data_IF_463645443729
#
_entry.id   IF_463645443729
#
_cell.length_a   1.000
_cell.length_b   1.000
_cell.length_c   1.000
_cell.angle_alpha   90.00
_cell.angle_beta   90.00
_cell.angle_gamma   90.00
#
_symmetry.space_group_name_H-M   'P 1'
#
loop_
_entity.id
_entity.type
_entity.pdbx_description
1 polymer ?
#
# COMPACT_ATOMS: atom_id res chain seq x y z
N UNK A 1 17.89 2.22 44.92
CA UNK A 1 17.69 2.21 44.18
C UNK A 1 17.02 1.42 43.02
N UNK A 2 16.38 0.26 43.13
CA UNK A 2 16.51 -0.77 42.75
C UNK A 2 14.68 -0.92 42.13
N UNK A 3 14.08 -0.77 43.23
CA UNK A 3 11.96 -0.83 42.85
C UNK A 3 11.75 -0.07 41.30
N UNK A 4 12.61 1.30 40.84
CA UNK A 4 12.46 2.38 39.97
C UNK A 4 12.26 1.33 38.66
N UNK A 5 13.25 1.26 38.40
CA UNK A 5 13.44 -0.02 37.05
C UNK A 5 12.46 -0.94 36.98
N UNK A 6 12.36 -1.67 38.09
CA UNK A 6 11.09 -3.24 38.37
C UNK A 6 10.06 -2.50 37.48
N UNK A 7 9.45 -1.94 37.74
CA UNK A 7 7.66 -1.09 37.80
C UNK A 7 7.98 -0.51 36.67
N UNK A 8 9.23 0.01 36.24
CA UNK A 8 8.98 0.85 34.50
C UNK A 8 8.89 -0.12 33.92
N UNK A 9 9.44 -1.46 34.05
CA UNK A 9 10.01 -2.27 33.03
C UNK A 9 8.17 -3.00 32.86
N UNK A 10 7.80 -3.40 33.86
CA UNK A 10 6.53 -3.84 34.30
C UNK A 10 5.48 -3.16 33.11
N UNK A 11 5.28 -2.11 33.81
CA UNK A 11 4.43 -1.23 32.77
C UNK A 11 4.32 -0.90 31.43
N UNK A 12 6.08 -0.97 30.80
CA UNK A 12 6.33 -1.30 29.27
C UNK A 12 6.42 -2.36 28.89
N UNK A 13 6.19 -3.75 29.42
CA UNK A 13 5.80 -5.27 29.09
C UNK A 13 4.50 -5.10 29.05
N UNK A 14 3.54 -4.65 30.09
CA UNK A 14 1.93 -4.39 30.35
C UNK A 14 1.75 -3.50 28.84
N UNK A 15 1.90 -2.62 28.47
CA UNK A 15 1.83 -1.88 27.32
C UNK A 15 2.06 -2.52 25.87
N UNK A 16 3.26 -3.27 26.00
CA UNK A 16 3.72 -4.10 24.93
C UNK A 16 2.53 -5.23 25.00
N UNK A 17 2.65 -5.96 25.98
CA UNK A 17 1.51 -6.97 25.98
C UNK A 17 0.04 -6.68 25.44
N UNK A 18 -0.30 -5.62 26.12
CA UNK A 18 -1.67 -5.03 25.78
C UNK A 18 -1.72 -4.40 24.27
N UNK A 19 -0.91 -4.02 23.53
CA UNK A 19 -0.44 -3.48 22.40
C UNK A 19 -0.36 -4.63 21.15
N UNK A 20 -0.13 -5.70 21.75
CA UNK A 20 -0.15 -7.37 21.41
C UNK A 20 -0.92 -8.17 21.05
N UNK A 21 -1.88 -7.92 22.30
CA UNK A 21 -3.14 -8.61 22.63
C UNK A 21 -4.02 -8.07 21.97
N UNK A 22 -4.35 -6.71 21.53
CA UNK A 22 -4.97 -6.13 20.47
C UNK A 22 -4.94 -6.59 19.07
N UNK A 23 -3.95 -7.23 18.54
CA UNK A 23 -4.07 -8.22 17.37
C UNK A 23 -5.03 -8.60 16.69
N UNK A 24 -5.91 -7.99 16.04
CA UNK A 24 -6.97 -8.64 15.44
C UNK A 24 -6.20 -9.44 14.27
N UNK A 25 -7.24 -9.72 13.52
CA UNK A 25 -6.91 -10.71 12.51
C UNK A 25 -7.57 -9.28 11.08
N UNK A 26 -6.78 -9.34 10.42
CA UNK A 26 -6.98 -8.00 9.33
C UNK A 26 -8.63 -8.49 8.41
N UNK A 27 -9.08 -7.69 8.92
CA UNK A 27 -10.98 -8.22 8.27
C UNK A 27 -11.06 -7.43 6.58
N UNK A 28 -11.90 -7.74 5.85
CA UNK A 28 -12.42 -7.17 5.00
C UNK A 28 -12.18 -6.13 4.37
N UNK A 29 -12.55 -5.18 5.50
CA UNK A 29 -12.88 -3.94 5.74
C UNK A 29 -11.42 -3.08 5.41
N UNK A 30 -10.31 -3.81 6.37
CA UNK A 30 -9.24 -3.62 6.08
C UNK A 30 -8.55 -3.46 4.61
N UNK A 31 -8.63 -4.42 3.91
CA UNK A 31 -8.35 -4.67 2.74
C UNK A 31 -8.67 -3.63 1.94
N UNK A 32 -10.49 -3.60 1.98
CA UNK A 32 -11.03 -2.29 0.64
C UNK A 32 -10.48 -1.06 1.56
N UNK A 33 -9.86 -0.56 2.47
CA UNK A 33 -9.48 1.08 2.79
C UNK A 33 -7.94 0.87 2.40
N UNK A 34 -7.29 -0.50 2.72
CA UNK A 34 -6.14 -0.03 1.64
C UNK A 34 -6.39 0.03 0.82
N UNK A 35 -6.61 -0.46 -0.35
CA UNK A 35 -7.42 -0.67 -1.96
C UNK A 35 -7.63 0.79 -1.71
N UNK A 36 -8.44 1.68 -1.03
CA UNK A 36 -8.99 3.15 -1.53
C UNK A 36 -7.98 3.87 -1.10
N UNK A 37 -7.05 3.72 0.12
CA UNK A 37 -6.07 4.32 0.21
C UNK A 37 -4.68 4.32 -1.13
N UNK A 38 -4.26 3.01 -1.64
CA UNK A 38 -3.70 3.33 -2.22
C UNK A 38 -4.40 3.54 -3.89
N UNK A 39 -5.66 3.68 -4.36
CA UNK A 39 -6.01 4.27 -5.41
C UNK A 39 -6.23 5.44 -5.23
N UNK A 40 -6.22 6.17 -3.77
CA UNK A 40 -6.09 7.75 -3.82
C UNK A 40 -5.00 8.13 -3.89
N UNK A 41 -3.98 7.46 -3.37
CA UNK A 41 -2.07 8.28 -3.38
C UNK A 41 -2.12 8.33 -4.89
N UNK A 42 -2.03 7.05 -5.89
CA UNK A 42 -2.00 6.59 -7.14
C UNK A 42 -2.58 8.11 -8.17
N UNK A 43 -4.11 8.34 -7.73
CA UNK A 43 -5.03 9.24 -8.37
C UNK A 43 -4.33 10.84 -8.20
N UNK A 44 -3.87 11.02 -6.97
CA UNK A 44 -3.12 12.32 -6.95
C UNK A 44 -2.14 12.79 -7.50
N UNK A 45 -1.28 11.36 -7.35
CA UNK A 45 0.04 11.38 -8.56
C UNK A 45 0.13 11.57 -10.05
N UNK A 46 -1.18 10.54 -10.46
CA UNK A 46 -1.55 10.29 -12.01
C UNK A 46 -2.08 12.25 -12.40
N UNK A 47 -2.78 12.51 -11.49
CA UNK A 47 -3.27 14.01 -12.04
C UNK A 47 -2.16 15.18 -12.15
N UNK A 48 -1.41 15.10 -11.11
CA UNK A 48 -0.35 16.18 -11.24
C UNK A 48 0.36 15.90 -12.58
N UNK A 49 0.67 14.69 -12.33
CA UNK A 49 1.74 14.22 -13.93
C UNK A 49 1.01 14.80 -15.51
N UNK A 50 -0.09 14.73 -15.28
CA UNK A 50 -1.40 14.80 -16.29
C UNK A 50 -1.66 16.32 -16.41
N UNK A 51 -0.80 17.27 -15.16
CA UNK A 51 -0.92 18.77 -15.16
C UNK A 51 0.47 19.47 -16.57
N UNK A 52 1.60 18.13 -16.14
CA UNK A 52 2.98 18.69 -16.75
C UNK A 52 3.36 18.09 -18.00
N UNK A 53 2.31 17.21 -17.94
CA UNK A 53 2.84 15.90 -19.55
C UNK A 53 1.38 15.80 -20.14
N UNK A 54 1.32 16.16 -21.89
CA UNK A 54 0.43 16.04 -22.27
C UNK A 54 0.14 14.74 -23.15
N UNK A 55 -0.57 13.50 -22.24
CA UNK A 55 -0.59 12.50 -22.42
C UNK A 55 -0.94 11.58 -23.65
N UNK A 56 -1.43 12.53 -24.35
CA UNK A 56 -1.92 12.42 -25.97
C UNK A 56 -0.67 12.55 -26.70
N UNK A 57 -0.11 13.01 -26.81
CA UNK A 57 1.25 13.61 -27.65
C UNK A 57 3.13 12.80 -27.01
N UNK A 58 2.78 12.25 -25.89
CA UNK A 58 3.54 11.72 -25.21
C UNK A 58 4.11 10.59 -26.02
N UNK A 59 5.58 10.03 -26.01
CA UNK A 59 5.51 8.80 -26.85
C UNK A 59 5.41 7.81 -26.04
N UNK A 60 5.17 6.30 -26.27
CA UNK A 60 4.73 5.38 -25.65
C UNK A 60 5.56 5.29 -24.15
N UNK A 61 6.78 4.94 -24.17
CA UNK A 61 7.92 4.78 -22.95
C UNK A 61 7.46 5.93 -21.92
N UNK A 62 7.06 7.25 -22.44
CA UNK A 62 6.68 8.04 -21.37
C UNK A 62 5.41 7.63 -20.74
N UNK A 63 4.50 7.36 -21.53
CA UNK A 63 2.90 7.02 -20.85
C UNK A 63 3.25 5.88 -20.03
N UNK A 64 4.10 5.16 -20.32
CA UNK A 64 3.81 3.62 -19.48
C UNK A 64 4.56 3.99 -18.45
N UNK A 65 5.71 4.57 -18.18
CA UNK A 65 6.43 5.06 -17.04
C UNK A 65 5.77 6.10 -16.07
N UNK A 66 4.66 6.64 -17.05
CA UNK A 66 4.20 8.25 -16.23
C UNK A 66 2.72 6.86 -15.89
N UNK A 67 2.31 5.99 -16.29
CA UNK A 67 1.76 5.29 -15.37
C UNK A 67 1.89 4.53 -14.37
N UNK A 68 3.02 3.74 -14.51
CA UNK A 68 3.55 2.57 -13.76
C UNK A 68 4.23 3.36 -12.57
N UNK A 69 4.76 4.27 -12.11
CA UNK A 69 5.54 5.26 -11.10
C UNK A 69 4.33 5.36 -9.96
N UNK A 70 3.18 6.00 -10.39
CA UNK A 70 2.06 5.98 -9.36
C UNK A 70 1.44 5.08 -9.13
N UNK A 71 1.04 4.23 -9.56
CA UNK A 71 0.65 2.57 -8.98
C UNK A 71 1.73 2.15 -8.77
N UNK A 72 3.27 1.68 -8.30
CA UNK A 72 4.21 1.32 -8.13
C UNK A 72 4.24 2.03 -6.26
N UNK A 73 4.15 3.12 -6.35
CA UNK A 73 4.29 3.58 -5.50
C UNK A 73 2.93 3.95 -4.36
N UNK A 74 1.90 4.26 -4.69
CA UNK A 74 0.53 3.94 -4.46
C UNK A 74 0.18 2.28 -3.51
N UNK A 75 0.49 1.12 -4.68
CA UNK A 75 0.93 -0.03 -3.93
C UNK A 75 1.94 -0.34 -2.98
N UNK A 76 2.97 0.00 -2.98
CA UNK A 76 3.91 0.21 -1.78
C UNK A 76 3.51 1.33 -0.68
N UNK A 77 3.07 1.91 -0.49
CA UNK A 77 2.39 2.89 0.72
C UNK A 77 1.10 2.04 1.27
N UNK A 78 0.43 1.59 0.26
CA UNK A 78 -0.62 1.25 0.83
C UNK A 78 -0.50 -0.64 1.79
N UNK A 79 0.49 -0.84 0.79
CA UNK A 79 0.89 -2.47 1.31
C UNK A 79 1.84 -2.49 2.44
N UNK A 80 2.28 -1.68 2.21
CA UNK A 80 3.30 -1.08 3.92
C UNK A 80 2.60 -0.80 4.95
N UNK A 81 1.90 -0.19 4.90
CA UNK A 81 1.00 0.81 6.40
C UNK A 81 -0.06 -0.43 6.36
N UNK A 82 -1.27 -1.13 5.61
CA UNK A 82 -2.16 -2.32 6.39
C UNK A 82 -0.75 -3.30 6.24
N UNK A 83 0.10 -3.72 5.78
CA UNK A 83 1.42 -5.12 6.13
C UNK A 83 1.64 -4.64 7.71
N UNK A 84 1.90 -3.38 7.73
CA UNK A 84 2.02 -3.09 9.48
C UNK A 84 1.61 -3.36 10.42
N UNK A 85 0.17 -3.23 10.23
CA UNK A 85 -1.01 -3.52 11.33
C UNK A 85 -1.64 -5.04 11.23
N UNK A 86 -0.99 -5.63 9.82
CA UNK A 86 -0.95 -7.42 9.95
C UNK A 86 -0.76 -8.31 11.02
N UNK A 87 -1.43 -9.27 11.81
CA UNK A 87 -0.38 -9.93 12.64
C UNK A 87 0.37 -11.15 11.94
N UNK A 88 -0.05 -11.60 10.91
CA UNK A 88 -0.11 -12.78 10.01
C UNK A 88 0.35 -12.97 9.00
N UNK A 89 1.41 -13.30 8.48
CA UNK A 89 1.15 -13.59 6.63
C UNK A 89 1.42 -12.35 6.09
N UNK A 90 2.32 -11.38 6.67
CA UNK A 90 2.28 -9.98 5.82
C UNK A 90 3.26 -9.83 4.50
N UNK A 91 3.19 -11.02 3.92
CA UNK A 91 3.21 -11.08 2.44
C UNK A 91 2.12 -11.09 1.54
N UNK A 92 1.13 -12.54 2.16
CA UNK A 92 0.22 -12.52 1.53
C UNK A 92 -1.06 -11.27 2.20
N UNK A 93 -0.91 -10.53 3.20
CA UNK A 93 -2.02 -9.50 3.57
C UNK A 93 -1.38 -8.41 2.65
N UNK A 94 -0.03 -7.70 2.25
CA UNK A 94 0.12 -6.48 1.90
C UNK A 94 0.01 -7.09 -0.31
N UNK A 95 0.09 -8.15 -0.31
CA UNK A 95 -0.54 -8.14 -2.21
C UNK A 95 -1.84 -8.09 -2.27
N UNK A 96 -2.63 -8.84 -1.05
CA UNK A 96 -4.34 -8.87 -1.16
C UNK A 96 -4.78 -7.22 -1.13
N UNK A 97 -3.69 -6.35 -0.44
CA UNK A 97 -4.49 -4.88 -0.35
C UNK A 97 -4.02 -4.29 -1.68
N UNK A 98 -3.03 -4.61 -2.27
CA UNK A 98 -2.35 -4.04 -3.23
C UNK A 98 -3.03 -4.49 -4.42
N UNK A 99 -3.78 -6.41 -4.61
CA UNK A 99 -4.58 -6.39 -5.42
C UNK A 99 -6.04 -5.54 -5.65
N UNK A 100 -6.34 -5.56 -4.16
CA UNK A 100 -7.81 -4.28 -3.80
C UNK A 100 -7.51 -3.30 -4.15
N UNK A 101 -6.38 -2.77 -4.36
CA UNK A 101 -5.72 -1.27 -5.02
C UNK A 101 -6.20 -0.97 -6.55
N UNK A 102 -5.62 -2.56 -7.32
CA UNK A 102 -5.40 -2.26 -8.44
C UNK A 102 -7.20 -2.84 -8.99
N UNK A 103 -8.27 -3.40 -8.61
CA UNK A 103 -9.44 -3.61 -8.50
C UNK A 103 -10.21 -2.23 -8.30
N UNK A 104 -9.93 -1.55 -7.55
CA UNK A 104 -10.75 -0.39 -7.45
C UNK A 104 -10.14 0.69 -8.52
N UNK A 105 -8.85 0.79 -8.91
CA UNK A 105 -8.22 0.99 -9.69
C UNK A 105 -8.80 1.28 -11.34
N UNK A 106 -9.22 -0.08 -11.37
CA UNK A 106 -9.69 -0.43 -12.85
C UNK A 106 -10.66 -0.23 -13.19
N UNK A 107 -11.69 -0.67 -11.59
CA UNK A 107 -13.22 -0.42 -12.05
C UNK A 107 -13.43 1.71 -12.19
N UNK A 108 -12.60 1.96 -11.24
CA UNK A 108 -12.58 3.76 -11.39
C UNK A 108 -11.87 3.83 -12.84
N UNK A 109 -11.19 3.57 -13.63
CA UNK A 109 -11.01 3.54 -14.85
C UNK A 109 -11.58 3.40 -15.67
N UNK A 110 -11.95 2.49 -16.34
CA UNK A 110 -13.40 2.40 -17.01
C UNK A 110 -14.35 3.18 -16.82
N UNK A 111 -15.01 3.12 -15.79
CA UNK A 111 -15.96 4.02 -15.22
C UNK A 111 -16.07 5.90 -15.47
N UNK A 112 -14.53 6.48 -15.46
CA UNK A 112 -14.41 7.43 -15.40
C UNK A 112 -13.83 7.91 -17.23
N UNK A 113 -12.84 7.11 -17.59
CA UNK A 113 -11.93 7.02 -18.55
C UNK A 113 -12.37 6.35 -19.67
N UNK A 114 -13.13 4.87 -19.89
CA UNK A 114 -14.12 4.44 -20.56
C UNK A 114 -12.59 3.11 -21.42
N UNK A 115 -11.70 3.34 -20.42
CA UNK A 115 -10.53 2.71 -21.04
C UNK A 115 -10.32 1.38 -20.50
N UNK A 116 -9.73 0.90 -21.11
CA UNK A 116 -9.10 -0.27 -20.57
C UNK A 116 -7.33 -0.54 -20.73
N UNK A 117 -6.70 0.84 -21.35
CA UNK A 117 -5.27 0.49 -21.94
C UNK A 117 -4.80 0.69 -20.76
N UNK A 118 -3.38 -0.38 -20.94
CA UNK A 118 -2.26 -0.01 -19.83
C UNK A 118 -2.97 -1.04 -18.37
N UNK A 119 -4.10 -1.61 -18.70
CA UNK A 119 -4.67 -3.06 -17.24
C UNK A 119 -3.19 -3.43 -16.92
N UNK A 120 -2.43 -4.32 -18.05
CA UNK A 120 -1.47 -4.92 -17.28
C UNK A 120 0.00 -4.16 -16.79
N UNK A 121 -0.10 -2.73 -17.39
CA UNK A 121 0.87 -1.88 -16.78
C UNK A 121 0.78 -1.84 -15.13
N UNK A 122 -0.95 -0.81 -15.21
CA UNK A 122 -1.17 -0.75 -13.57
C UNK A 122 -1.00 -2.09 -12.39
N UNK A 123 -1.12 -3.15 -13.18
CA UNK A 123 -1.48 -4.63 -12.51
C UNK A 123 0.00 -4.65 -11.84
N UNK A 124 1.23 -4.89 -13.16
CA UNK A 124 2.30 -4.79 -12.41
C UNK A 124 3.06 -3.51 -11.85
N UNK A 125 2.57 -2.49 -11.72
CA UNK A 125 2.91 -1.16 -10.99
C UNK A 125 2.49 -1.63 -9.61
N UNK A 126 1.12 -2.34 -9.67
CA UNK A 126 0.39 -2.42 -7.89
C UNK A 126 1.46 -3.81 -7.45
N UNK A 127 1.72 -4.65 -7.82
CA UNK A 127 2.23 -5.87 -7.91
C UNK A 127 3.84 -5.49 -6.91
N UNK A 128 4.20 -4.97 -8.36
CA UNK A 128 5.91 -4.25 -8.05
C UNK A 128 5.64 -3.50 -6.86
N UNK A 129 4.89 -2.64 -6.53
CA UNK A 129 4.83 -1.65 -5.89
C UNK A 129 4.41 -2.06 -4.36
N UNK A 130 3.35 -3.38 -3.89
CA UNK A 130 3.19 -4.19 -3.12
C UNK A 130 4.30 -5.00 -2.29
N UNK A 131 5.19 -5.53 -3.35
CA UNK A 131 5.82 -6.32 -2.90
C UNK A 131 7.10 -5.02 -2.61
N UNK A 132 7.24 -3.90 -2.92
CA UNK A 132 8.35 -3.63 -2.68
C UNK A 132 8.12 -2.80 -0.90
N UNK A 133 6.98 -2.71 -0.73
CA UNK A 133 6.01 -2.13 0.57
C UNK A 133 6.42 -3.68 1.71
N UNK A 134 6.19 -4.66 1.39
CA UNK A 134 6.05 -5.55 1.95
C UNK A 134 7.84 -5.48 2.48
N UNK A 135 8.64 -5.81 1.59
CA UNK A 135 9.97 -6.47 1.91
C UNK A 135 10.22 -4.84 2.81
N UNK A 136 10.16 -3.94 2.86
CA UNK A 136 10.79 -2.86 3.50
C UNK A 136 9.99 -2.97 5.06
N UNK A 137 8.63 -3.53 4.94
CA UNK A 137 8.01 -3.56 6.31
C UNK A 137 8.87 -5.02 7.06
N UNK A 138 9.01 -5.87 6.16
CA UNK A 138 10.05 -7.08 6.89
C UNK A 138 11.34 -6.13 7.27
N UNK A 139 12.05 -5.78 6.78
CA UNK A 139 13.57 -4.79 6.81
C UNK A 139 13.54 -3.91 8.57
N UNK A 140 12.23 -3.06 8.20
CA UNK A 140 12.18 -2.60 9.87
C UNK A 140 11.75 -3.66 11.01
N UNK A 141 10.70 -4.36 10.68
CA UNK A 141 10.55 -5.10 11.90
C UNK A 141 12.19 -6.19 12.45
N UNK A 142 12.79 -6.08 11.94
CA UNK A 142 14.17 -6.86 11.62
C UNK A 142 15.42 -5.95 12.84
N UNK A 143 15.07 -4.93 12.58
CA UNK A 143 15.98 -4.00 13.43
C UNK A 143 15.12 -3.60 14.69
#
# INVERSE_FOLDING_TARGET
MTGKKAISKAITYGSLAKKMASKKSPTFEDYLAGGFLGFGLTMIQLVILFSFIDFKMAPLTVRVIAILLPCTFGGMVSGYLIARRATYNYVKVGLKVSLSSFIITMITNIILFQTVEGGLWILMGFLLGGYLGITLNIKILRR
#
